data_IF_818120775399
#
_entry.id   IF_818120775399
#
_cell.length_a   1.000
_cell.length_b   1.000
_cell.length_c   1.000
_cell.angle_alpha   90.00
_cell.angle_beta   90.00
_cell.angle_gamma   90.00
#
_symmetry.space_group_name_H-M   'P 1'
#
loop_
_entity.id
_entity.type
_entity.pdbx_description
1 polymer ?
#
# COMPACT_ATOMS: atom_id res chain seq x y z
N UNK A 1 8.87 -18.63 -16.01
CA UNK A 1 7.43 -17.89 -16.60
C UNK A 1 8.28 -16.67 -17.26
N UNK A 2 7.07 -15.70 -17.97
CA UNK A 2 7.08 -14.58 -18.57
C UNK A 2 5.83 -13.63 -17.76
N UNK A 3 6.52 -12.58 -17.61
CA UNK A 3 5.66 -11.73 -16.55
C UNK A 3 5.54 -10.34 -16.62
N UNK A 4 5.14 -9.54 -17.05
CA UNK A 4 5.08 -8.04 -17.44
C UNK A 4 4.86 -7.26 -15.86
N UNK A 5 6.00 -6.17 -15.68
CA UNK A 5 5.95 -5.87 -14.50
C UNK A 5 6.02 -4.37 -14.41
N UNK A 6 4.48 -3.28 -14.01
CA UNK A 6 4.94 -1.67 -14.69
C UNK A 6 5.54 -1.66 -12.71
N UNK A 7 6.55 -0.41 -12.88
CA UNK A 7 7.31 0.07 -11.82
C UNK A 7 7.75 1.50 -11.72
N UNK A 8 6.80 1.75 -10.54
CA UNK A 8 6.67 2.70 -10.44
C UNK A 8 7.62 3.07 -9.17
N UNK A 9 8.65 4.05 -9.82
CA UNK A 9 10.01 4.29 -8.64
C UNK A 9 9.42 5.43 -7.61
N UNK A 10 8.39 6.25 -8.00
CA UNK A 10 8.00 7.41 -7.50
C UNK A 10 9.51 8.58 -6.96
N UNK A 11 9.07 8.84 -5.84
CA UNK A 11 9.30 9.94 -5.09
C UNK A 11 10.78 9.81 -4.17
N UNK A 12 11.75 11.12 -3.65
CA UNK A 12 12.83 10.46 -2.29
C UNK A 12 13.68 9.40 -2.83
N UNK A 13 13.90 8.20 -2.06
CA UNK A 13 14.85 7.24 -2.10
C UNK A 13 14.00 6.20 -3.06
N UNK A 14 12.82 6.06 -3.88
CA UNK A 14 11.74 5.67 -4.46
C UNK A 14 12.97 5.15 -5.35
N UNK A 15 13.52 5.93 -6.39
CA UNK A 15 13.92 5.08 -7.43
C UNK A 15 15.26 4.56 -7.18
N UNK A 16 15.98 4.81 -6.36
CA UNK A 16 16.67 4.44 -5.86
C UNK A 16 16.89 2.55 -5.17
N UNK A 17 15.86 2.09 -4.46
CA UNK A 17 15.26 1.34 -4.18
C UNK A 17 14.73 0.30 -4.98
N UNK A 18 13.94 0.94 -5.95
CA UNK A 18 13.12 0.18 -7.32
C UNK A 18 14.47 -0.39 -8.40
N UNK A 19 15.31 0.07 -8.72
CA UNK A 19 16.60 0.04 -9.29
C UNK A 19 17.36 -1.08 -8.46
N UNK A 20 17.30 -1.13 -7.22
CA UNK A 20 18.11 -2.28 -6.93
C UNK A 20 17.35 -3.74 -6.66
N UNK A 21 15.59 -3.47 -6.11
CA UNK A 21 14.43 -4.76 -6.55
C UNK A 21 14.62 -5.31 -7.42
N UNK A 22 14.64 -4.16 -8.92
CA UNK A 22 14.76 -5.08 -10.75
C UNK A 22 16.15 -5.82 -10.48
N UNK A 23 17.51 -5.18 -9.95
CA UNK A 23 18.36 -5.43 -10.29
C UNK A 23 18.06 -7.17 -9.50
N UNK A 24 17.75 -7.50 -8.52
CA UNK A 24 17.45 -9.02 -7.80
C UNK A 24 16.58 -9.55 -8.84
N UNK A 25 15.11 -9.03 -9.40
CA UNK A 25 14.59 -9.91 -10.07
C UNK A 25 14.97 -10.46 -11.53
N UNK A 26 15.69 -9.16 -11.98
CA UNK A 26 16.48 -9.93 -12.82
C UNK A 26 17.52 -10.98 -12.87
N UNK A 27 18.42 -11.20 -11.91
CA UNK A 27 19.02 -12.68 -11.52
C UNK A 27 18.54 -13.28 -11.01
N UNK A 28 17.39 -13.27 -10.81
CA UNK A 28 15.85 -14.49 -9.93
C UNK A 28 15.51 -15.06 -11.32
N UNK A 29 15.60 -13.88 -12.44
CA UNK A 29 14.94 -14.33 -13.53
C UNK A 29 16.04 -15.07 -14.39
N UNK A 30 17.23 -15.38 -14.61
CA UNK A 30 18.53 -15.51 -14.77
C UNK A 30 18.12 -17.15 -14.30
N UNK A 31 18.51 -17.25 -13.06
CA UNK A 31 18.94 -18.18 -12.25
C UNK A 31 17.88 -19.63 -12.36
N UNK A 32 16.11 -18.91 -12.19
CA UNK A 32 15.48 -19.80 -12.14
C UNK A 32 14.12 -20.12 -14.09
N UNK A 33 14.82 -19.58 -14.53
CA UNK A 33 14.47 -19.85 -16.15
C UNK A 33 12.75 -18.72 -16.13
N UNK A 34 12.85 -17.65 -15.50
CA UNK A 34 11.55 -16.65 -16.00
C UNK A 34 12.43 -15.48 -16.96
N UNK A 35 11.35 -14.73 -17.51
CA UNK A 35 11.67 -13.70 -17.76
C UNK A 35 10.48 -12.48 -17.72
N UNK A 36 11.04 -11.24 -16.90
CA UNK A 36 10.61 -10.01 -16.64
C UNK A 36 10.26 -9.22 -17.76
N UNK A 37 9.48 -8.46 -17.86
CA UNK A 37 9.27 -7.70 -18.95
C UNK A 37 9.16 -6.08 -17.65
N UNK A 38 9.15 -5.09 -18.01
CA UNK A 38 9.07 -3.68 -17.20
C UNK A 38 8.43 -2.52 -17.92
N UNK A 39 7.24 -2.11 -17.45
CA UNK A 39 7.02 -0.92 -18.61
C UNK A 39 7.38 0.56 -16.68
N UNK A 40 7.76 1.76 -17.34
CA UNK A 40 7.63 2.87 -16.38
C UNK A 40 6.84 3.79 -16.10
N UNK A 41 6.26 3.15 -14.78
CA UNK A 41 4.94 4.60 -14.26
C UNK A 41 5.26 5.77 -13.93
N UNK A 42 4.88 6.60 -14.43
CA UNK A 42 5.15 7.97 -13.20
C UNK A 42 3.83 7.76 -12.49
N UNK A 43 4.16 8.55 -10.88
CA UNK A 43 3.38 8.37 -9.85
C UNK A 43 3.32 9.08 -8.44
N UNK A 44 2.70 10.00 -7.63
CA UNK A 44 3.43 10.84 -6.90
C UNK A 44 4.28 12.33 -7.30
N UNK A 45 5.22 12.65 -6.52
CA UNK A 45 5.64 13.98 -6.86
C UNK A 45 5.76 14.14 -8.07
N UNK A 46 6.71 13.11 -8.74
CA UNK A 46 7.22 12.84 -9.84
C UNK A 46 6.33 12.79 -10.85
N UNK A 47 5.12 12.65 -10.83
CA UNK A 47 3.87 12.66 -11.63
C UNK A 47 3.03 14.44 -11.81
N UNK A 48 3.20 14.98 -10.41
CA UNK A 48 2.34 15.90 -10.08
C UNK A 48 3.53 16.69 -11.16
N UNK A 49 4.85 17.14 -11.14
CA UNK A 49 5.75 17.52 -11.53
C UNK A 49 5.86 17.76 -13.41
N UNK A 50 5.27 16.61 -13.49
CA UNK A 50 5.28 16.33 -15.42
C UNK A 50 4.17 16.46 -15.75
N UNK A 51 3.03 15.96 -15.14
CA UNK A 51 1.68 16.34 -15.39
C UNK A 51 0.58 17.01 -14.87
N UNK A 52 1.22 17.40 -13.91
CA UNK A 52 0.00 18.10 -13.21
C UNK A 52 -0.84 17.30 -12.13
N UNK A 53 -0.69 15.89 -12.05
CA UNK A 53 -1.58 15.18 -11.81
C UNK A 53 -0.59 13.88 -10.66
N UNK A 54 -0.84 13.35 -9.53
CA UNK A 54 -0.04 12.52 -9.23
C UNK A 54 -0.65 11.04 -9.79
N UNK A 55 -1.28 10.69 -9.98
CA UNK A 55 -1.35 9.39 -11.01
C UNK A 55 -2.25 9.58 -12.26
N UNK A 56 -1.91 10.22 -13.23
CA UNK A 56 -2.49 10.03 -14.33
C UNK A 56 -2.71 9.10 -15.33
N UNK A 57 -4.29 9.09 -15.75
CA UNK A 57 -5.17 8.03 -16.29
C UNK A 57 -4.36 6.89 -17.19
N UNK A 58 -3.49 7.54 -17.88
CA UNK A 58 -2.79 6.80 -18.65
C UNK A 58 -1.24 5.95 -17.52
N UNK A 59 -1.08 6.55 -16.52
CA UNK A 59 -0.26 5.63 -15.64
C UNK A 59 -1.27 4.40 -15.39
N UNK A 60 -2.39 5.10 -14.97
CA UNK A 60 -3.32 3.99 -14.24
C UNK A 60 -3.15 2.44 -15.34
N UNK A 61 -3.76 3.14 -16.48
CA UNK A 61 -3.82 1.82 -17.03
C UNK A 61 -2.46 1.41 -18.13
N UNK A 62 -1.41 1.44 -17.35
CA UNK A 62 -0.62 0.81 -17.60
C UNK A 62 -0.10 -0.27 -16.38
N UNK A 63 -0.89 0.35 -14.96
CA UNK A 63 -0.39 -0.62 -14.08
C UNK A 63 -1.62 -1.72 -14.15
N UNK A 64 -2.88 -1.46 -14.84
CA UNK A 64 -4.08 -2.33 -15.42
C UNK A 64 -3.88 -3.10 -16.09
N UNK A 65 -3.20 -3.38 -17.36
CA UNK A 65 -2.38 -3.84 -18.30
C UNK A 65 -1.04 -4.80 -18.10
N UNK A 66 -0.78 -4.55 -16.63
CA UNK A 66 0.67 -4.97 -15.85
C UNK A 66 0.22 -6.71 -15.81
N UNK A 67 0.76 -7.59 -15.24
CA UNK A 67 0.35 -8.77 -14.35
C UNK A 67 0.52 -8.10 -12.73
N UNK A 68 1.62 -7.57 -12.59
CA UNK A 68 2.03 -6.78 -11.03
C UNK A 68 2.62 -5.90 -11.19
N UNK A 69 2.37 -4.90 -9.89
CA UNK A 69 3.24 -3.58 -9.98
C UNK A 69 3.97 -3.37 -8.74
N UNK A 70 5.35 -2.86 -8.81
CA UNK A 70 6.27 -2.75 -8.28
C UNK A 70 6.22 -1.23 -7.69
N UNK A 71 6.13 -0.68 -6.35
CA UNK A 71 5.88 0.34 -6.20
C UNK A 71 7.23 0.96 -5.09
N UNK A 72 8.27 2.00 -5.81
CA UNK A 72 8.71 2.18 -4.45
C UNK A 72 8.12 3.89 -3.53
N UNK A 73 8.30 4.16 -3.10
CA UNK A 73 8.01 5.37 -2.78
C UNK A 73 7.68 6.36 -3.15
N UNK A 74 6.42 7.48 -2.48
CA UNK A 74 5.47 8.64 -2.25
C UNK A 74 5.59 9.74 -1.42
N UNK A 75 5.55 11.17 -1.98
CA UNK A 75 5.76 12.29 -1.11
C UNK A 75 7.10 12.72 -1.20
N UNK A 76 6.84 14.04 -0.35
CA UNK A 76 7.95 15.08 0.03
C UNK A 76 7.77 16.17 0.16
N UNK A 77 8.20 17.01 1.36
CA UNK A 77 8.30 18.83 1.80
C UNK A 77 7.94 19.50 0.32
N UNK A 78 8.24 19.28 -0.72
CA UNK A 78 8.02 19.89 -1.74
C UNK A 78 6.97 20.20 -2.56
N UNK A 79 5.82 18.95 -1.93
CA UNK A 79 4.85 18.90 -2.64
C UNK A 79 3.38 19.68 -1.29
N UNK A 80 3.78 19.95 -0.24
CA UNK A 80 3.17 20.21 0.90
C UNK A 80 1.65 21.04 0.89
N UNK A 81 2.28 22.26 -0.34
CA UNK A 81 1.76 23.27 -0.72
C UNK A 81 0.69 23.39 -2.06
N UNK A 82 0.93 21.54 -2.77
CA UNK A 82 -0.18 21.58 -3.75
C UNK A 82 -1.74 21.17 -2.91
N UNK A 83 -2.74 21.39 -4.23
CA UNK A 83 -4.09 21.48 -3.57
C UNK A 83 -4.03 19.26 -2.77
N UNK A 84 -5.14 19.37 -2.12
CA UNK A 84 -5.03 18.25 -1.70
C UNK A 84 -5.74 17.07 -2.37
N UNK A 85 -6.16 17.06 -3.77
CA UNK A 85 -6.69 15.93 -4.54
C UNK A 85 -5.00 15.68 -5.42
N UNK A 86 -4.07 17.24 -5.61
CA UNK A 86 -2.99 16.62 -6.33
C UNK A 86 -1.65 16.50 -5.30
N UNK A 87 -1.67 16.40 -4.24
CA UNK A 87 -0.63 15.84 -3.43
C UNK A 87 -0.20 14.44 -3.76
N UNK A 88 1.08 13.67 -3.65
CA UNK A 88 1.45 12.66 -4.07
C UNK A 88 0.71 11.52 -3.56
N UNK A 89 0.49 11.59 -2.14
CA UNK A 89 -0.67 10.44 -1.28
C UNK A 89 -1.98 10.30 -2.22
N UNK A 90 -2.69 11.10 -2.74
CA UNK A 90 -4.11 10.96 -3.71
C UNK A 90 -3.43 10.10 -4.70
N UNK A 91 -2.29 9.62 -5.05
CA UNK A 91 -1.98 8.97 -5.97
C UNK A 91 -2.04 7.96 -5.72
N UNK A 92 -1.57 7.67 -4.34
CA UNK A 92 -1.82 5.96 -4.25
C UNK A 92 -3.00 5.68 -3.60
N UNK A 93 -3.75 6.06 -3.23
CA UNK A 93 -4.65 5.90 -2.88
C UNK A 93 -6.05 5.63 -4.38
N UNK A 94 -5.87 6.57 -5.27
CA UNK A 94 -5.89 6.04 -6.68
C UNK A 94 -5.83 5.07 -7.34
N UNK A 95 -4.44 4.67 -6.93
CA UNK A 95 -3.87 3.31 -7.70
C UNK A 95 -4.60 2.17 -7.04
N UNK A 96 -4.46 2.20 -5.34
CA UNK A 96 -5.17 0.90 -4.86
C UNK A 96 -6.81 1.08 -5.00
N UNK A 97 -7.60 1.91 -5.19
CA UNK A 97 -8.90 1.93 -5.63
C UNK A 97 -9.14 1.66 -7.20
N UNK A 98 -8.20 1.88 -8.11
CA UNK A 98 -8.09 1.92 -9.32
C UNK A 98 -7.69 0.45 -9.72
N UNK A 99 -7.01 -0.17 -9.09
CA UNK A 99 -6.80 -2.41 -9.09
C UNK A 99 -7.39 -2.78 -8.47
N UNK A 100 -8.14 -1.79 -7.50
CA UNK A 100 -9.33 -3.01 -6.91
C UNK A 100 -8.02 -3.76 -5.74
N UNK A 101 -7.26 -3.28 -5.57
CA UNK A 101 -6.19 -3.99 -4.38
C UNK A 101 -6.44 -4.04 -2.66
N UNK A 102 -7.88 -4.59 -2.21
CA UNK A 102 -8.20 -4.33 -1.17
C UNK A 102 -7.37 -5.23 -0.01
N UNK A 103 -7.15 -5.80 -0.01
CA UNK A 103 -6.09 -6.93 0.42
C UNK A 103 -4.48 -6.54 0.64
N UNK A 104 -4.28 -5.82 1.98
CA UNK A 104 -3.21 -5.23 2.44
C UNK A 104 -2.04 -6.12 3.58
N UNK A 105 -1.53 -6.84 3.10
CA UNK A 105 -0.77 -7.83 3.83
C UNK A 105 0.92 -7.47 3.80
N UNK A 106 0.75 -6.86 5.75
CA UNK A 106 2.62 -6.72 5.95
C UNK A 106 2.56 -7.78 7.17
N UNK A 107 3.77 -8.44 6.62
CA UNK A 107 4.18 -9.33 7.68
C UNK A 107 5.68 -8.70 8.12
N UNK A 108 5.59 -8.65 9.55
CA UNK A 108 6.31 -8.31 10.56
C UNK A 108 6.94 -9.33 11.28
N UNK A 109 8.39 -9.23 10.55
CA UNK A 109 9.10 -10.65 11.69
C UNK A 109 10.23 -10.23 11.78
N UNK A 110 10.75 -10.72 13.50
CA UNK A 110 12.03 -10.44 13.95
C UNK A 110 13.55 -11.20 13.79
N UNK A 111 13.82 -10.87 12.87
CA UNK A 111 15.34 -11.74 12.49
C UNK A 111 16.27 -11.75 13.29
N UNK A 112 16.65 -12.86 14.41
CA UNK A 112 17.35 -13.20 14.97
C UNK A 112 19.00 -12.40 15.34
N UNK A 113 19.64 -12.33 14.05
CA UNK A 113 20.38 -11.64 13.22
C UNK A 113 20.08 -9.68 13.77
N UNK A 114 18.97 -9.38 14.13
CA UNK A 114 18.41 -8.13 13.98
C UNK A 114 17.68 -7.67 15.47
N UNK A 115 17.67 -8.61 16.20
CA UNK A 115 16.96 -8.42 17.44
C UNK A 115 17.35 -7.38 18.23
N UNK A 116 18.65 -6.92 18.26
CA UNK A 116 19.29 -5.78 19.21
C UNK A 116 18.70 -4.44 18.60
N UNK A 117 18.54 -4.43 17.30
CA UNK A 117 17.42 -3.19 16.87
C UNK A 117 16.65 -2.97 17.18
N UNK A 118 15.66 -4.14 17.94
CA UNK A 118 14.09 -4.00 18.33
C UNK A 118 14.52 -2.78 19.39
N UNK A 119 13.18 -2.37 19.35
CA UNK A 119 13.33 -1.41 20.31
C UNK A 119 12.56 -1.82 21.83
N UNK A 120 12.01 -3.12 21.88
CA UNK A 120 11.40 -4.05 22.91
C UNK A 120 12.67 -4.50 23.68
N UNK A 121 12.12 -4.80 25.43
CA UNK A 121 13.40 -5.52 26.25
C UNK A 121 13.80 -6.67 25.43
N UNK A 122 15.10 -7.03 25.96
CA UNK A 122 15.56 -8.34 24.96
C UNK A 122 14.48 -9.85 25.29
N UNK A 123 14.21 -9.84 26.67
CA UNK A 123 13.36 -10.92 26.97
C UNK A 123 11.45 -11.01 26.33
N UNK A 124 11.52 -9.80 25.67
CA UNK A 124 10.19 -9.80 24.17
C UNK A 124 10.27 -10.42 23.30
N UNK A 125 11.45 -10.04 22.55
CA UNK A 125 12.17 -10.03 21.63
C UNK A 125 12.43 -11.67 21.66
N UNK A 126 13.22 -11.94 22.77
CA UNK A 126 13.39 -13.79 22.77
C UNK A 126 12.60 -14.56 22.91
N UNK A 127 11.28 -14.02 23.08
CA UNK A 127 10.24 -14.92 22.53
C UNK A 127 9.20 -14.74 21.20
N UNK A 128 10.41 -13.96 20.08
CA UNK A 128 9.90 -14.64 18.86
C UNK A 128 8.73 -13.45 18.42
N UNK A 129 9.09 -12.90 17.51
CA UNK A 129 8.15 -11.71 16.56
C UNK A 129 7.76 -12.43 15.17
N UNK A 130 6.48 -13.20 14.99
CA UNK A 130 6.48 -13.41 13.74
C UNK A 130 4.75 -13.47 13.31
N UNK A 131 4.27 -12.26 13.11
CA UNK A 131 2.66 -12.15 12.79
C UNK A 131 2.46 -11.37 11.12
N UNK A 132 1.49 -11.25 10.77
CA UNK A 132 1.10 -10.72 9.60
C UNK A 132 -0.39 -10.12 9.85
N UNK A 133 0.00 -8.90 9.42
CA UNK A 133 -1.56 -7.73 8.95
C UNK A 133 -2.10 -7.85 8.36
N UNK A 134 -3.48 -8.74 8.31
CA UNK A 134 -4.23 -8.24 7.14
C UNK A 134 -5.29 -7.39 7.05
N UNK A 135 -5.17 -6.43 6.58
CA UNK A 135 -5.50 -4.95 6.71
C UNK A 135 -6.83 -4.34 5.29
N UNK A 136 -7.82 -4.19 5.52
CA UNK A 136 -8.93 -3.80 4.33
C UNK A 136 -7.92 -2.46 4.13
N UNK A 137 -7.81 -2.29 2.74
CA UNK A 137 -7.18 -1.19 1.72
C UNK A 137 -7.90 -0.27 1.28
N UNK A 138 -9.10 -0.28 1.05
CA UNK A 138 -9.46 0.41 0.07
C UNK A 138 -11.36 0.90 0.22
N UNK A 139 -11.66 0.80 1.51
CA UNK A 139 -12.90 1.16 2.15
C UNK A 139 -12.58 1.63 3.22
N UNK A 140 -13.33 1.65 4.07
CA UNK A 140 -13.36 2.47 5.62
C UNK A 140 -13.02 3.85 5.28
N UNK A 141 -12.87 4.96 6.46
CA UNK A 141 -12.50 5.90 6.63
C UNK A 141 -11.83 6.92 5.39
N UNK A 142 -10.55 6.48 4.49
CA UNK A 142 -10.23 6.79 3.80
C UNK A 142 -10.46 7.14 2.75
N UNK A 143 -11.64 5.94 2.31
CA UNK A 143 -12.59 6.10 1.23
C UNK A 143 -14.14 6.62 1.00
N UNK A 144 -14.16 6.71 2.35
CA UNK A 144 -15.81 7.45 2.86
C UNK A 144 -15.90 8.60 2.06
N UNK A 145 -17.31 9.54 2.43
CA UNK A 145 -17.22 10.47 1.65
C UNK A 145 -16.51 11.65 2.89
N UNK A 146 -16.03 12.53 2.11
CA UNK A 146 -14.98 13.82 3.09
C UNK A 146 -15.69 15.37 2.52
N UNK A 147 -15.83 16.13 3.76
CA UNK A 147 -16.78 17.23 3.27
C UNK A 147 -16.46 18.39 4.43
N UNK A 148 -16.18 19.73 3.95
CA UNK A 148 -16.02 20.27 4.77
C UNK A 148 -17.64 21.65 4.72
N UNK A 149 -18.41 21.69 5.48
CA UNK A 149 -19.26 22.13 5.89
C UNK A 149 -19.14 23.41 6.50
N UNK A 150 -20.01 24.37 6.58
CA UNK A 150 -20.66 25.45 7.31
C UNK A 150 -22.19 25.27 7.88
N UNK A 151 -21.70 24.72 9.84
CA UNK A 151 -23.15 24.31 10.57
C UNK A 151 -23.15 25.21 11.56
N UNK A 152 -24.50 26.17 11.59
CA UNK A 152 -24.70 27.38 12.73
C UNK A 152 -23.23 28.73 12.58
N UNK A 153 -22.78 28.60 11.57
CA UNK A 153 -21.76 29.72 11.36
C UNK A 153 -20.26 29.24 12.24
N UNK A 154 -20.19 27.58 12.34
CA UNK A 154 -18.95 26.80 12.42
C UNK A 154 -18.31 26.35 10.97
N UNK A 155 -17.49 26.27 10.99
CA UNK A 155 -16.67 25.03 10.10
C UNK A 155 -16.66 23.94 10.59
N UNK A 156 -17.10 22.69 10.24
CA UNK A 156 -17.22 21.26 10.10
C UNK A 156 -16.43 20.33 9.43
N UNK A 157 -15.90 19.71 10.09
CA UNK A 157 -14.98 18.36 9.10
C UNK A 157 -15.39 16.78 9.31
N UNK A 158 -16.22 16.31 7.87
CA UNK A 158 -16.63 14.97 8.07
C UNK A 158 -16.07 14.08 7.23
N UNK A 159 -15.68 12.82 7.99
CA UNK A 159 -15.09 12.06 7.41
C UNK A 159 -16.23 10.42 7.66
N UNK A 160 -17.22 10.05 6.56
CA UNK A 160 -17.43 9.05 6.74
C UNK A 160 -16.75 7.55 7.22
N UNK A 161 -16.86 7.01 7.83
CA UNK A 161 -16.02 5.32 7.71
C UNK A 161 -17.14 4.15 7.76
N UNK A 162 -17.61 4.01 6.78
CA UNK A 162 -18.01 3.21 6.14
C UNK A 162 -17.54 2.03 5.32
N UNK A 163 -18.61 0.62 5.54
CA UNK A 163 -18.01 -0.38 5.51
C UNK A 163 -19.33 -0.87 4.59
N UNK A 164 -19.63 -1.41 3.85
CA UNK A 164 -20.44 -2.81 3.12
C UNK A 164 -20.19 -4.19 3.92
N UNK A 165 -21.70 -5.11 4.12
CA UNK A 165 -20.71 -6.14 4.34
C UNK A 165 -20.01 -7.31 3.43
N UNK A 166 -20.08 -6.93 2.18
CA UNK A 166 -19.10 -7.45 1.41
C UNK A 166 -17.80 -6.99 1.63
N UNK A 167 -17.29 -5.75 1.74
CA UNK A 167 -16.40 -5.93 2.00
C UNK A 167 -15.83 -5.94 3.16
N UNK A 168 -16.19 -6.29 4.29
CA UNK A 168 -15.87 -6.80 5.26
C UNK A 168 -15.60 -8.54 5.38
N UNK A 169 -16.67 -9.20 4.45
CA UNK A 169 -16.68 -10.38 4.17
C UNK A 169 -15.28 -11.20 3.24
N UNK A 170 -15.50 -10.25 2.11
CA UNK A 170 -13.58 -10.40 1.51
C UNK A 170 -12.73 -10.57 2.18
N UNK A 171 -11.96 -9.57 2.78
CA UNK A 171 -11.57 -9.55 4.18
C UNK A 171 -10.95 -10.30 5.13
N UNK A 172 -12.17 -10.85 5.58
CA UNK A 172 -11.86 -12.00 6.48
C UNK A 172 -11.48 -12.81 5.94
N UNK A 173 -12.02 -13.26 4.76
CA UNK A 173 -11.76 -14.28 4.16
C UNK A 173 -10.43 -14.63 3.85
N UNK A 174 -9.69 -12.94 3.57
CA UNK A 174 -8.30 -13.60 3.30
C UNK A 174 -7.84 -13.80 4.57
N UNK A 175 -8.51 -13.30 5.89
CA UNK A 175 -7.56 -13.75 6.65
C UNK A 175 -7.54 -15.12 7.08
N UNK A 176 -8.88 -15.74 7.21
CA UNK A 176 -8.76 -17.11 7.14
C UNK A 176 -7.72 -17.74 6.43
N UNK A 177 -8.06 -17.60 5.33
CA UNK A 177 -7.04 -18.43 4.50
C UNK A 177 -5.48 -18.05 4.54
N UNK A 178 -5.09 -16.86 4.70
CA UNK A 178 -4.17 -16.14 5.44
C UNK A 178 -2.90 -17.45 6.60
N UNK A 179 -4.37 -17.21 7.67
CA UNK A 179 -4.32 -17.57 8.93
C UNK A 179 -4.28 -19.51 8.75
N UNK A 180 -4.39 -20.27 8.08
CA UNK A 180 -4.28 -21.71 7.41
C UNK A 180 -3.36 -21.67 7.14
N UNK A 181 -2.55 -21.23 6.06
CA UNK A 181 -1.02 -21.06 5.76
C UNK A 181 -0.29 -21.23 6.67
N UNK A 182 -0.24 -20.52 7.58
CA UNK A 182 0.55 -20.08 8.96
C UNK A 182 -0.34 -21.11 10.35
N UNK A 183 0.05 -20.33 11.29
CA UNK A 183 -0.16 -21.04 13.03
C UNK A 183 -1.60 -21.55 13.10
N UNK A 184 -2.70 -21.27 11.98
CA UNK A 184 -4.02 -21.32 12.13
C UNK A 184 -4.46 -20.38 13.71
N UNK A 185 -4.15 -19.22 13.89
CA UNK A 185 -4.54 -18.42 14.70
C UNK A 185 -4.56 -17.08 13.70
N UNK A 186 -6.20 -16.46 13.99
CA UNK A 186 -6.65 -15.21 13.83
C UNK A 186 -7.42 -14.43 14.83
N UNK A 187 -6.43 -13.21 15.08
CA UNK A 187 -7.07 -12.26 15.79
C UNK A 187 -7.48 -11.29 14.92
N UNK A 188 -9.20 -11.11 15.00
CA UNK A 188 -10.02 -9.47 14.21
C UNK A 188 -9.75 -8.51 15.45
N UNK A 189 -9.22 -7.25 14.86
CA UNK A 189 -9.19 -5.87 16.00
C UNK A 189 -10.35 -5.16 15.38
N UNK A 190 -10.93 -4.78 15.93
CA UNK A 190 -11.87 -3.93 15.81
C UNK A 190 -12.28 -2.84 17.01
N UNK A 191 -13.51 -2.14 16.71
CA UNK A 191 -14.15 -0.99 18.11
C UNK A 191 -15.44 -1.52 18.26
N UNK A 192 -15.60 -2.47 18.25
CA UNK A 192 -17.47 -3.00 18.74
C UNK A 192 -17.94 -2.57 19.72
N UNK A 193 -17.49 -2.50 20.54
CA UNK A 193 -17.76 -1.62 21.68
C UNK A 193 -18.35 0.52 21.95
N UNK A 194 -17.68 0.39 20.52
CA UNK A 194 -18.24 2.20 20.48
C UNK A 194 -18.90 2.32 18.80
N UNK A 195 -18.35 2.17 17.96
CA UNK A 195 -18.39 2.09 16.52
C UNK A 195 -18.99 0.61 15.91
#
# INVERSE_FOLDING_TARGET
MTKHIALIPGDGIGPEIVAQAKRVLDRVADLFGHEFTYTEVAMGGNAVDKYGDPLPREMLDKCLASDSVLLGAVGGPRWNGVPGPMRPEKGLLRLRAGMGVYSNNRPAKIWPQLASASPLKPEIVGKGIDFLIVRELIGGIYFGRHETVAENGERVAIDELRYSESEIRRIGRIGFETARKRNRRLCSVEKSNVL
#
